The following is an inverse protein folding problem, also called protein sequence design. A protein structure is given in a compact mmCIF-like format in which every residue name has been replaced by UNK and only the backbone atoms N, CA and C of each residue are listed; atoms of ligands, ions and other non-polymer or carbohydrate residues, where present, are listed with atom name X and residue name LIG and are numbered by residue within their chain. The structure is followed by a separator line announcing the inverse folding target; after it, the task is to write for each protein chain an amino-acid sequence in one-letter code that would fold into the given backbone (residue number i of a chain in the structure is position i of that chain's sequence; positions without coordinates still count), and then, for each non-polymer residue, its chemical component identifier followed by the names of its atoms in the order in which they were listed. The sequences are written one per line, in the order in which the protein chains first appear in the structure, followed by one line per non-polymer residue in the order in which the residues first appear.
data_IF_443876415855
#
_entry.id   IF_443876415855
#
_cell.length_a   1.000
_cell.length_b   1.000
_cell.length_c   1.000
_cell.angle_alpha   90.00
_cell.angle_beta   90.00
_cell.angle_gamma   90.00
#
_symmetry.space_group_name_H-M   'P 1'
#
loop_
_entity.id
_entity.type
_entity.pdbx_description
1 polymer ?
#
# COMPACT_ATOMS: atom_id res chain seq x y z
N UNK A 1 -26.30 -3.22 0.13
CA UNK A 1 -25.03 -3.20 0.05
C UNK A 1 -24.72 -2.05 -0.41
N UNK A 2 -23.50 -1.12 0.17
CA UNK A 2 -23.44 0.12 -0.84
C UNK A 2 -22.94 0.13 -2.56
N UNK A 3 -22.25 -1.26 -2.34
CA UNK A 3 -21.56 -1.30 -3.54
C UNK A 3 -23.02 -1.39 -4.76
N UNK A 4 -24.30 -2.30 -4.08
CA UNK A 4 -25.38 -2.56 -5.85
C UNK A 4 -26.40 -1.29 -5.35
N UNK A 5 -25.85 -0.43 -4.34
CA UNK A 5 -26.76 0.80 -4.65
C UNK A 5 -26.18 2.37 -5.05
N UNK A 6 -24.70 2.14 -5.42
CA UNK A 6 -23.89 3.47 -5.71
C UNK A 6 -23.31 2.77 -7.15
N UNK A 7 -23.89 2.16 -8.92
CA UNK A 7 -23.49 1.85 -9.65
C UNK A 7 -22.41 2.67 -10.22
N UNK A 8 -22.37 4.04 -9.71
CA UNK A 8 -21.51 4.73 -10.51
C UNK A 8 -20.24 5.26 -10.11
N UNK A 9 -20.04 4.25 -8.31
CA UNK A 9 -19.21 4.48 -7.77
C UNK A 9 -18.58 2.95 -7.21
N UNK A 10 -17.10 3.48 -7.15
CA UNK A 10 -16.36 1.86 -6.70
C UNK A 10 -16.55 1.86 -4.89
N UNK A 11 -16.46 1.19 -4.16
CA UNK A 11 -16.85 1.14 -2.97
C UNK A 11 -15.62 0.81 -2.52
N UNK A 12 -14.45 1.55 -1.69
CA UNK A 12 -13.08 1.11 -1.24
C UNK A 12 -12.89 1.43 -0.15
N UNK A 13 -12.56 0.17 0.62
CA UNK A 13 -12.36 0.03 2.07
C UNK A 13 -11.69 -0.74 3.08
N UNK A 14 -10.80 -1.32 4.08
CA UNK A 14 -10.46 -2.21 5.10
C UNK A 14 -9.32 -1.82 5.34
N UNK A 15 -8.70 -0.42 4.97
CA UNK A 15 -7.53 0.04 5.78
C UNK A 15 -6.95 -0.83 6.94
N UNK A 16 -8.55 -0.23 8.02
CA UNK A 16 -8.18 -0.82 9.28
C UNK A 16 -8.32 -1.59 9.95
N UNK A 17 -8.85 -2.87 9.28
CA UNK A 17 -9.42 -3.78 9.56
C UNK A 17 -8.51 -5.10 9.69
N UNK A 18 -7.99 -5.51 10.23
CA UNK A 18 -7.55 -7.00 10.18
C UNK A 18 -7.88 -7.95 9.50
N UNK A 19 -6.92 -9.17 9.22
CA UNK A 19 -7.33 -10.11 8.01
C UNK A 19 -8.71 -10.86 7.95
N UNK A 20 -9.34 -11.07 9.01
CA UNK A 20 -10.61 -11.33 9.54
C UNK A 20 -11.45 -10.34 9.08
N UNK A 21 -11.55 -9.05 9.16
CA UNK A 21 -12.38 -8.22 8.60
C UNK A 21 -12.39 -7.98 7.07
N UNK A 22 -10.85 -8.21 6.61
CA UNK A 22 -10.83 -7.75 5.33
C UNK A 22 -11.38 -9.12 4.48
N UNK A 23 -11.37 -10.47 4.97
CA UNK A 23 -12.29 -11.55 4.56
C UNK A 23 -13.49 -11.52 3.91
N UNK A 24 -14.17 -11.25 5.57
CA UNK A 24 -15.65 -10.94 5.59
C UNK A 24 -15.92 -9.80 4.40
N UNK A 25 -15.06 -9.03 4.02
CA UNK A 25 -15.42 -7.60 3.23
C UNK A 25 -15.28 -8.65 1.81
N UNK A 26 -14.59 -9.67 1.64
CA UNK A 26 -14.53 -10.15 -0.02
C UNK A 26 -15.76 -10.92 0.14
N UNK A 27 -15.95 -11.74 0.90
CA UNK A 27 -16.61 -13.37 0.86
C UNK A 27 -18.33 -12.69 1.20
N UNK A 28 -18.35 -11.64 1.47
CA UNK A 28 -19.96 -11.02 1.42
C UNK A 28 -19.98 -10.02 0.03
N UNK A 29 -19.12 -10.27 -0.77
CA UNK A 29 -19.17 -9.15 -1.52
C UNK A 29 -19.36 -7.43 -1.38
N UNK A 30 -18.43 -6.96 0.09
CA UNK A 30 -19.29 -6.01 0.15
C UNK A 30 -18.58 -4.61 0.04
N UNK A 31 -17.68 -5.07 -1.44
CA UNK A 31 -16.80 -3.97 -1.13
C UNK A 31 -16.20 -4.57 -2.88
N UNK A 32 -16.12 -2.89 -3.84
CA UNK A 32 -15.52 -3.19 -5.57
C UNK A 32 -14.12 -3.47 -5.07
N UNK A 33 -13.51 -3.10 -4.03
CA UNK A 33 -12.01 -2.79 -4.13
C UNK A 33 -11.46 -2.60 -2.49
N UNK A 34 -10.39 -3.70 -1.90
CA UNK A 34 -10.42 -3.98 -0.97
C UNK A 34 -8.76 -3.53 -0.85
N UNK A 35 -8.78 -2.05 0.45
CA UNK A 35 -7.60 -1.36 0.49
C UNK A 35 -6.86 -2.80 1.60
N UNK A 36 -5.63 -3.29 1.19
CA UNK A 36 -4.64 -4.32 1.83
C UNK A 36 -3.40 -3.59 2.61
N UNK A 37 -4.12 -2.64 3.22
CA UNK A 37 -2.60 -2.15 4.05
C UNK A 37 -2.82 -3.11 5.29
N UNK A 38 -1.22 -3.09 5.99
CA UNK A 38 -0.76 -4.00 6.89
C UNK A 38 0.81 -4.28 6.44
N UNK A 39 1.03 -5.42 7.42
CA UNK A 39 1.94 -6.45 7.02
C UNK A 39 2.39 -6.68 5.77
N UNK A 40 3.35 -6.97 5.08
CA UNK A 40 3.63 -7.68 3.56
C UNK A 40 2.93 -9.18 3.63
N UNK A 41 3.00 -9.94 4.75
CA UNK A 41 2.38 -11.34 4.68
C UNK A 41 0.77 -11.10 4.89
N UNK A 42 0.48 -9.80 5.73
CA UNK A 42 -1.26 -9.98 5.77
C UNK A 42 -1.91 -9.37 4.33
N UNK A 43 -1.02 -8.36 3.62
CA UNK A 43 -1.30 -7.74 2.43
C UNK A 43 -1.13 -8.93 1.46
N UNK A 44 -0.37 -9.96 1.12
CA UNK A 44 -0.56 -10.64 0.14
C UNK A 44 -1.18 -11.87 0.71
N UNK A 45 -1.61 -12.29 1.86
CA UNK A 45 -2.80 -13.37 1.72
C UNK A 45 -4.26 -12.68 1.44
N UNK A 46 -4.66 -10.85 1.96
CA UNK A 46 -5.56 -10.37 1.51
C UNK A 46 -6.01 -10.87 -0.03
N UNK A 47 -4.94 -10.32 -0.95
CA UNK A 47 -5.07 -9.66 -2.05
C UNK A 47 -5.22 -11.37 -3.08
N UNK A 48 -4.14 -12.47 -2.69
CA UNK A 48 -4.88 -13.77 -2.86
C UNK A 48 -6.06 -14.14 -2.92
N UNK A 49 -6.62 -13.94 -1.34
CA UNK A 49 -8.22 -14.34 -1.16
C UNK A 49 -8.82 -13.67 -2.41
N UNK A 50 -8.48 -11.98 -2.45
CA UNK A 50 -9.11 -10.74 -3.18
C UNK A 50 -9.32 -11.46 -4.35
N UNK A 51 -8.47 -11.94 -4.86
CA UNK A 51 -8.61 -12.31 -6.60
C UNK A 51 -9.06 -13.49 -6.89
N UNK A 52 -9.36 -14.50 -5.74
CA UNK A 52 -9.95 -15.96 -5.88
C UNK A 52 -11.50 -15.81 -5.51
N UNK A 53 -12.16 -14.24 -5.69
CA UNK A 53 -13.10 -13.78 -5.60
C UNK A 53 -13.70 -12.44 -6.58
N UNK A 54 -12.13 -11.68 -7.45
CA UNK A 54 -12.49 -11.31 -8.87
C UNK A 54 -12.09 -9.81 -8.28
N UNK A 55 -12.03 -9.92 -6.93
CA UNK A 55 -12.13 -8.10 -6.14
C UNK A 55 -10.58 -7.76 -6.52
N UNK A 56 -10.58 -6.45 -6.94
CA UNK A 56 -9.37 -5.60 -7.30
C UNK A 56 -8.88 -5.17 -5.35
N UNK A 57 -7.49 -4.49 -6.08
CA UNK A 57 -7.01 -4.52 -4.23
C UNK A 57 -6.21 -3.17 -4.63
N UNK A 58 -6.03 -2.19 -3.29
CA UNK A 58 -5.25 -1.11 -3.20
C UNK A 58 -4.73 -1.57 -2.32
N UNK A 59 -3.35 -0.41 -2.31
CA UNK A 59 -2.47 -0.40 -1.45
C UNK A 59 -2.25 0.49 -0.70
N UNK A 60 -2.86 0.54 0.62
CA UNK A 60 -2.97 1.94 1.62
C UNK A 60 -1.19 2.55 1.86
N UNK A 61 -1.63 3.69 2.43
CA UNK A 61 -0.35 4.36 2.56
C UNK A 61 0.08 3.28 3.83
N UNK A 62 1.89 3.32 2.96
CA UNK A 62 2.98 2.76 3.64
C UNK A 62 4.43 3.35 3.57
N UNK A 63 5.29 2.81 3.76
CA UNK A 63 6.58 3.57 3.49
C UNK A 63 6.62 3.42 2.26
N UNK A 64 7.27 4.55 1.26
CA UNK A 64 6.86 4.34 -0.51
C UNK A 64 7.76 2.88 -0.95
N UNK A 65 8.67 2.94 -0.63
CA UNK A 65 10.08 2.28 -1.09
C UNK A 65 9.74 0.59 -0.82
N UNK A 66 8.95 0.34 0.06
CA UNK A 66 8.60 -1.12 0.50
C UNK A 66 6.94 -1.35 -0.49
N UNK A 67 6.23 -0.40 -0.52
CA UNK A 67 4.83 -0.08 -1.06
C UNK A 67 4.84 0.00 -2.13
N UNK A 68 5.74 0.66 -3.23
CA UNK A 68 6.34 0.12 -4.42
C UNK A 68 6.62 -1.22 -4.50
N UNK A 69 7.34 -1.91 -3.67
CA UNK A 69 7.63 -3.25 -4.58
C UNK A 69 6.69 -4.07 -4.33
N UNK A 70 5.92 -4.44 -3.31
CA UNK A 70 4.64 -4.51 -2.66
C UNK A 70 3.62 -4.42 -3.62
N UNK A 71 2.87 -3.06 -4.16
CA UNK A 71 2.17 -3.05 -4.71
C UNK A 71 2.10 -3.77 -6.49
N UNK A 72 3.86 -3.51 -6.97
CA UNK A 72 3.98 -4.29 -8.13
C UNK A 72 4.14 -5.64 -8.08
N UNK A 73 3.82 -6.56 -7.31
CA UNK A 73 4.13 -8.09 -6.63
C UNK A 73 2.59 -8.22 -5.82
N UNK A 74 1.53 -7.57 -6.41
CA UNK A 74 0.68 -8.11 -5.86
C UNK A 74 -0.27 -7.93 -6.91
N UNK A 75 -1.52 -9.15 -7.22
CA UNK A 75 -2.19 -9.47 -8.30
C UNK A 75 -3.71 -8.33 -8.49
N UNK A 76 -3.50 -8.10 -9.51
CA UNK A 76 -4.93 -7.17 -9.82
C UNK A 76 -4.64 -5.56 -8.79
N UNK A 77 -3.77 -5.08 -8.32
CA UNK A 77 -3.09 -4.30 -7.27
C UNK A 77 -3.35 -2.67 -8.53
N UNK A 78 -4.81 -1.85 -7.85
CA UNK A 78 -5.23 -1.18 -9.04
C UNK A 78 -3.89 0.14 -8.47
N UNK A 79 -3.79 0.65 -7.63
CA UNK A 79 -3.07 1.84 -7.54
C UNK A 79 -2.50 1.64 -5.53
N UNK A 80 -0.95 2.32 -5.14
CA UNK A 80 -0.55 2.66 -4.62
C UNK A 80 -0.83 3.87 -3.72
N UNK A 81 -1.55 3.69 -2.79
CA UNK A 81 -1.89 5.53 -1.88
C UNK A 81 -0.23 6.37 -1.63
N UNK A 82 -0.51 7.60 -2.00
CA UNK A 82 0.69 8.47 -2.23
C UNK A 82 0.47 9.28 -0.93
N UNK A 83 0.95 9.22 -0.14
CA UNK A 83 1.50 10.21 1.47
C UNK A 83 2.61 10.83 0.84
N UNK A 84 2.73 12.44 1.23
CA UNK A 84 4.15 12.91 1.44
C UNK A 84 3.99 12.65 3.27
N UNK A 85 4.53 11.72 3.76
CA UNK A 85 4.77 11.52 4.68
C UNK A 85 6.50 12.09 5.65
N UNK A 86 7.22 12.96 4.04
CA UNK A 86 8.90 13.25 3.92
C UNK A 86 9.84 12.39 4.60
N UNK A 87 9.31 11.16 4.24
CA UNK A 87 10.52 9.97 4.32
C UNK A 87 11.22 9.48 2.96
N UNK A 88 10.91 10.61 1.86
CA UNK A 88 11.92 10.98 0.67
C UNK A 88 12.54 12.00 0.81
N UNK A 89 12.28 12.87 2.02
CA UNK A 89 13.52 13.61 2.16
C UNK A 89 15.06 13.11 2.88
N UNK A 90 14.64 12.33 3.75
CA UNK A 90 15.38 11.04 4.38
C UNK A 90 16.23 9.87 3.43
N UNK A 91 15.87 9.58 2.32
CA UNK A 91 16.02 8.92 1.42
C UNK A 91 17.22 9.60 0.56
N UNK A 92 18.76 8.69 0.62
CA UNK A 92 19.92 8.53 -0.10
C UNK A 92 19.17 9.34 -1.66
N UNK A 93 18.46 8.14 -1.89
CA UNK A 93 17.63 8.39 -3.63
C UNK A 93 16.11 7.44 -3.37
N UNK A 94 15.67 8.44 -3.13
CA UNK A 94 13.86 8.32 -3.15
C UNK A 94 13.24 7.42 -4.49
N UNK A 95 12.10 7.24 -3.92
CA UNK A 95 11.28 6.58 -5.13
C UNK A 95 10.99 7.54 -6.24
N UNK A 96 11.40 7.30 -7.15
CA UNK A 96 11.14 8.22 -8.65
C UNK A 96 9.63 7.96 -8.87
N UNK A 97 9.14 8.81 -9.46
CA UNK A 97 7.67 8.91 -10.01
C UNK A 97 7.62 10.00 -11.34
N UNK A 98 6.93 8.77 -12.52
CA UNK A 98 6.49 9.47 -14.00
C UNK A 98 5.38 9.21 -14.46
N UNK A 99 4.54 10.03 -14.56
CA UNK A 99 2.92 9.99 -15.37
C UNK A 99 2.16 9.41 -14.67
N UNK A 100 2.72 9.75 -12.64
CA UNK A 100 1.94 9.01 -11.74
C UNK A 100 1.53 7.60 -11.52
N UNK A 101 2.62 7.55 -12.08
CA UNK A 101 3.93 5.59 -11.61
C UNK A 101 4.82 6.27 -11.10
N UNK A 102 4.80 5.04 -9.49
CA UNK A 102 5.65 5.02 -8.88
C UNK A 102 6.43 3.92 -8.89
N UNK A 103 8.29 4.35 -9.61
CA UNK A 103 8.82 3.21 -9.97
C UNK A 103 9.62 2.68 -9.00
N UNK A 104 9.94 1.24 -9.03
CA UNK A 104 10.20 0.31 -7.89
C UNK A 104 11.86 0.35 -8.25
N UNK A 105 12.65 1.15 -6.95
CA UNK A 105 14.19 0.98 -7.02
C UNK A 105 14.76 -0.41 -7.70
N UNK A 106 15.47 -0.85 -8.60
CA UNK A 106 16.14 -1.98 -8.98
C UNK A 106 17.55 -1.81 -7.73
N UNK A 107 17.51 -2.15 -6.66
CA UNK A 107 18.32 -2.39 -5.59
C UNK A 107 18.24 -3.65 -4.54
N UNK A 108 19.23 -3.73 -4.04
CA UNK A 108 19.11 -4.72 -3.28
C UNK A 108 17.91 -4.80 -1.77
N UNK A 109 17.27 -5.76 -1.68
CA UNK A 109 16.55 -5.60 -0.29
C UNK A 109 15.14 -4.61 -0.87
N UNK A 110 14.76 -3.79 -0.11
CA UNK A 110 13.76 -2.71 -0.27
C UNK A 110 14.45 -1.68 -0.69
N UNK A 111 15.44 -0.79 -0.75
CA UNK A 111 16.31 -0.42 -1.80
C UNK A 111 16.11 0.97 -1.02
N UNK A 112 15.72 1.02 0.18
CA UNK A 112 15.93 2.08 1.09
C UNK A 112 17.28 1.91 1.85
N UNK A 113 17.74 3.60 1.81
CA UNK A 113 19.27 4.22 2.20
C UNK A 113 19.06 5.60 2.79
N UNK A 114 18.90 5.40 3.98
CA UNK A 114 19.08 6.55 4.82
C UNK A 114 19.79 7.39 4.49
N UNK A 115 19.65 8.78 4.50
CA UNK A 115 20.44 9.79 4.25
C UNK A 115 21.54 10.19 6.02
N UNK A 116 21.92 10.19 6.49
CA UNK A 116 22.38 10.10 7.87
C UNK A 116 22.66 11.16 8.54
N UNK A 117 22.97 12.14 7.85
CA UNK A 117 22.94 13.49 8.02
C UNK A 117 21.86 14.15 8.45
N UNK A 118 20.80 13.71 7.63
CA UNK A 118 19.17 14.22 7.72
C UNK A 118 18.29 13.73 8.86
N UNK A 119 18.80 12.52 8.90
CA UNK A 119 18.52 11.76 10.20
C UNK A 119 18.49 12.27 11.48
N UNK A 120 19.82 12.78 11.31
CA UNK A 120 20.64 13.12 12.82
C UNK A 120 20.10 15.19 12.97
N UNK A 121 19.57 15.50 11.81
CA UNK A 121 18.93 16.59 11.87
C UNK A 121 17.23 16.52 12.95
N UNK A 122 16.85 15.34 12.53
CA UNK A 122 15.32 15.08 13.29
C UNK A 122 15.69 14.00 14.42
N UNK A 123 16.86 13.75 14.75
CA UNK A 123 17.15 13.03 16.47
C UNK A 123 16.70 14.12 17.29
N UNK A 124 15.83 13.45 18.35
CA UNK A 124 15.31 14.07 19.42
C UNK A 124 17.02 14.22 20.81
N UNK A 125 16.86 16.04 20.92
CA UNK A 125 17.98 15.93 21.77
C UNK A 125 17.85 14.80 23.26
N UNK A 126 18.41 14.22 23.33
CA UNK A 126 19.02 12.90 24.43
C UNK A 126 18.44 11.47 24.12
N UNK A 127 18.68 11.05 22.85
CA UNK A 127 18.22 10.09 22.76
C UNK A 127 19.56 8.91 22.33
#
# INVERSE_FOLDING_TARGET
HLCAELPFARVNTGEYLGYSGKRRLIESHAVDVVNVHGSIGMSRDVARLAADYGIPVSLGNTIMEIGVHLAASLPECLFLEFSDLRWNELAVQPVEFHDGLAIAPDRPGHGIEFDRDKLAHYAAPGG
#
